data_IF_618569348106
#
_entry.id   IF_618569348106
#
_cell.length_a   1.000
_cell.length_b   1.000
_cell.length_c   1.000
_cell.angle_alpha   90.00
_cell.angle_beta   90.00
_cell.angle_gamma   90.00
#
_symmetry.space_group_name_H-M   'P 1'
#
loop_
_entity.id
_entity.type
_entity.pdbx_description
1 polymer ?
#
# COMPACT_ATOMS: atom_id res chain seq x y z
N UNK A 1 48.02 54.96 -12.65
CA UNK A 1 47.44 53.93 -13.00
C UNK A 1 48.37 52.84 -12.04
N UNK A 2 46.90 52.27 -11.92
CA UNK A 2 47.66 51.05 -10.52
C UNK A 2 46.08 50.17 -10.76
N UNK A 3 46.13 48.67 -11.01
CA UNK A 3 45.44 47.83 -11.72
C UNK A 3 44.43 47.62 -10.39
N UNK A 4 43.68 46.95 -10.37
CA UNK A 4 42.44 46.83 -9.32
C UNK A 4 42.53 45.23 -9.56
N UNK A 5 42.53 44.41 -8.62
CA UNK A 5 42.47 42.81 -8.70
C UNK A 5 41.15 42.53 -9.13
N UNK A 6 40.41 41.82 -9.88
CA UNK A 6 39.76 41.11 -10.19
C UNK A 6 39.16 40.09 -9.57
N UNK A 7 38.16 40.39 -8.34
CA UNK A 7 37.48 39.28 -7.43
C UNK A 7 36.98 38.22 -8.86
N UNK A 8 37.10 37.25 -8.47
CA UNK A 8 36.71 36.00 -8.94
C UNK A 8 34.85 35.95 -8.68
N UNK A 9 34.10 35.92 -9.91
CA UNK A 9 32.84 35.75 -9.60
C UNK A 9 32.88 34.24 -8.77
N UNK A 10 32.97 34.44 -7.55
CA UNK A 10 32.07 32.82 -6.51
C UNK A 10 31.08 31.60 -7.81
N UNK A 11 31.56 30.95 -8.56
CA UNK A 11 31.00 29.96 -9.32
C UNK A 11 29.53 29.39 -8.25
N UNK A 12 28.35 29.90 -8.61
CA UNK A 12 26.89 29.64 -8.49
C UNK A 12 27.01 28.06 -7.94
N UNK A 13 27.11 27.60 -7.14
CA UNK A 13 26.89 25.71 -7.12
C UNK A 13 25.21 25.70 -7.59
N UNK A 14 25.73 25.15 -9.06
CA UNK A 14 24.90 24.32 -9.64
C UNK A 14 23.61 23.60 -8.95
N UNK A 15 22.33 23.80 -8.66
CA UNK A 15 21.39 23.17 -7.88
C UNK A 15 21.82 21.54 -8.61
N UNK A 16 22.14 20.71 -7.31
CA UNK A 16 22.28 19.09 -7.84
C UNK A 16 20.59 18.99 -8.71
N UNK A 17 21.16 17.84 -9.78
CA UNK A 17 20.27 17.11 -10.57
C UNK A 17 19.29 16.48 -10.37
N UNK A 18 18.63 16.72 -8.69
CA UNK A 18 17.70 15.78 -8.62
C UNK A 18 16.88 14.94 -9.77
N UNK A 19 17.25 13.51 -9.95
CA UNK A 19 16.59 12.68 -10.65
C UNK A 19 15.39 12.05 -10.26
N UNK A 20 14.22 12.62 -11.72
CA UNK A 20 13.13 13.00 -11.53
C UNK A 20 12.59 11.65 -11.56
N UNK A 21 13.12 10.33 -10.82
CA UNK A 21 12.46 9.50 -10.59
C UNK A 21 11.98 9.48 -9.11
N UNK A 22 13.24 9.88 -8.37
CA UNK A 22 12.99 9.84 -6.76
C UNK A 22 11.58 10.11 -6.26
N UNK A 23 10.87 11.57 -6.81
CA UNK A 23 9.29 11.79 -6.18
C UNK A 23 8.85 10.39 -6.75
N UNK A 24 8.50 10.03 -7.49
CA UNK A 24 7.67 9.25 -7.67
C UNK A 24 7.85 7.83 -7.33
N UNK A 25 9.38 7.28 -7.33
CA UNK A 25 9.77 5.87 -6.43
C UNK A 25 8.72 6.69 -4.58
N UNK A 26 9.22 7.45 -4.68
CA UNK A 26 8.92 7.87 -3.01
C UNK A 26 7.29 7.98 -3.26
N UNK A 27 6.55 8.45 -3.91
CA UNK A 27 5.04 7.92 -4.24
C UNK A 27 4.55 6.30 -4.22
N UNK A 28 5.25 5.71 -4.95
CA UNK A 28 4.98 4.10 -4.96
C UNK A 28 4.93 3.83 -3.70
N UNK A 29 6.37 4.04 -3.26
CA UNK A 29 6.86 3.40 -1.50
C UNK A 29 5.63 3.88 -0.96
N UNK A 30 4.80 4.77 -0.87
CA UNK A 30 4.23 5.42 0.21
C UNK A 30 3.13 4.57 0.18
N UNK A 31 2.26 4.62 -0.94
CA UNK A 31 1.09 4.13 -1.69
C UNK A 31 1.20 2.35 -1.35
N UNK A 32 2.74 2.03 -1.26
CA UNK A 32 2.79 0.33 -1.01
C UNK A 32 2.96 0.39 0.50
N UNK A 33 3.02 1.30 1.67
CA UNK A 33 3.23 1.47 2.50
C UNK A 33 1.86 0.95 3.41
N UNK A 34 0.75 1.52 2.91
CA UNK A 34 -0.33 1.30 3.29
C UNK A 34 -0.98 -0.17 3.01
N UNK A 35 -0.29 -1.06 2.54
CA UNK A 35 -0.26 -2.07 2.67
C UNK A 35 -0.06 -2.81 4.54
N UNK A 36 0.98 -2.64 4.42
CA UNK A 36 1.93 -2.66 5.74
C UNK A 36 0.69 -2.00 6.86
N UNK A 37 0.38 -0.71 6.58
CA UNK A 37 -0.32 0.17 8.11
C UNK A 37 -1.63 -0.65 8.37
N UNK A 38 -2.23 -1.23 6.81
CA UNK A 38 -3.32 -1.72 7.40
C UNK A 38 -3.19 -3.13 7.92
N UNK A 39 -1.89 -3.98 7.69
CA UNK A 39 -1.48 -5.32 7.89
C UNK A 39 -1.34 -5.21 9.67
N UNK A 40 -0.55 -4.05 9.97
CA UNK A 40 -0.24 -3.43 11.26
C UNK A 40 -1.70 -3.49 12.47
N UNK A 41 -2.48 -2.54 11.78
CA UNK A 41 -4.08 -2.04 12.13
C UNK A 41 -4.87 -4.02 12.16
N UNK A 42 -4.64 -4.05 11.38
CA UNK A 42 -5.32 -5.26 11.56
C UNK A 42 -5.38 -6.28 12.67
N UNK A 43 -3.24 -6.51 12.98
CA UNK A 43 -3.17 -7.60 14.14
C UNK A 43 -3.41 -6.60 15.47
N UNK A 44 -2.96 -5.31 14.96
CA UNK A 44 -3.53 -5.10 16.76
C UNK A 44 -4.83 -4.88 16.84
N UNK A 45 -5.81 -5.07 16.21
CA UNK A 45 -7.25 -5.80 16.02
C UNK A 45 -7.42 -6.86 16.46
N UNK A 46 -6.85 -8.08 16.38
CA UNK A 46 -6.82 -9.17 15.92
C UNK A 46 -6.02 -10.01 17.55
N UNK A 47 -4.81 -8.90 18.02
CA UNK A 47 -4.30 -9.08 19.67
C UNK A 47 -5.93 -8.40 20.50
N UNK A 48 -6.74 -7.60 20.86
CA UNK A 48 -7.36 -6.74 21.72
C UNK A 48 -8.16 -7.49 21.86
N UNK A 49 -8.79 -8.38 20.69
CA UNK A 49 -9.36 -9.45 20.73
C UNK A 49 -9.40 -10.44 21.52
N UNK A 50 -8.25 -11.73 21.51
CA UNK A 50 -7.58 -11.99 21.89
C UNK A 50 -7.72 -11.76 23.67
N UNK A 51 -7.54 -10.22 23.84
CA UNK A 51 -7.76 -9.98 25.94
C UNK A 51 -9.42 -9.53 26.00
N UNK A 52 -10.13 -9.84 25.27
CA UNK A 52 -11.42 -9.25 25.43
C UNK A 52 -12.02 -7.85 25.69
N UNK A 53 -11.24 -7.39 25.63
CA UNK A 53 -10.98 -6.10 25.39
C UNK A 53 -12.78 -5.67 24.57
N UNK A 54 -13.71 -5.52 25.40
CA UNK A 54 -14.60 -5.05 24.28
C UNK A 54 -14.52 -3.34 24.11
N UNK A 55 -13.24 -3.42 23.40
CA UNK A 55 -13.18 -2.27 22.28
C UNK A 55 -13.09 -2.43 21.20
N UNK A 56 -14.10 -2.83 20.09
CA UNK A 56 -13.86 -2.80 18.84
C UNK A 56 -13.56 -2.22 18.29
N UNK A 57 -12.25 -1.65 17.43
CA UNK A 57 -11.60 -0.77 17.37
C UNK A 57 -11.96 -0.24 15.90
N UNK A 58 -12.03 0.76 15.42
CA UNK A 58 -13.29 1.65 14.13
C UNK A 58 -12.16 0.78 12.73
N UNK A 59 -11.43 0.36 12.47
CA UNK A 59 -10.22 -0.32 11.89
C UNK A 59 -10.26 -1.54 11.81
N UNK A 60 -11.71 -2.32 11.58
CA UNK A 60 -11.70 -3.93 11.75
C UNK A 60 -12.01 -3.87 10.21
N UNK A 61 -11.69 -5.46 9.65
CA UNK A 61 -11.84 -6.03 8.56
C UNK A 61 -13.19 -6.35 8.33
N UNK A 62 -13.71 -6.33 7.02
CA UNK A 62 -14.74 -6.40 6.74
C UNK A 62 -15.21 -8.17 7.34
N UNK A 63 -13.89 -8.62 6.88
CA UNK A 63 -13.83 -10.51 7.11
C UNK A 63 -14.14 -10.73 8.52
N UNK A 64 -13.14 -9.98 9.31
CA UNK A 64 -13.29 -10.38 10.71
C UNK A 64 -15.15 -10.03 11.15
N UNK A 65 -15.97 -9.15 10.81
CA UNK A 65 -17.44 -9.09 11.20
C UNK A 65 -18.06 -10.11 10.42
N UNK A 66 -17.70 -11.18 9.46
CA UNK A 66 -18.40 -12.33 8.35
C UNK A 66 -17.85 -13.39 9.58
N UNK A 67 -16.85 -13.34 9.78
CA UNK A 67 -16.07 -14.69 10.53
C UNK A 67 -16.96 -14.03 11.80
N UNK A 68 -17.10 -13.40 12.37
CA UNK A 68 -17.63 -12.87 14.06
C UNK A 68 -19.03 -13.74 13.96
N UNK A 69 -19.99 -13.17 12.98
CA UNK A 69 -21.31 -14.00 12.79
C UNK A 69 -21.15 -15.15 12.17
N UNK A 70 -20.21 -16.10 11.62
CA UNK A 70 -20.16 -17.56 12.04
C UNK A 70 -19.87 -17.93 12.91
N UNK A 71 -18.72 -17.66 13.54
CA UNK A 71 -18.11 -18.03 14.75
C UNK A 71 -19.47 -17.88 15.98
N UNK A 72 -19.84 -17.46 16.43
CA UNK A 72 -21.08 -16.63 17.06
C UNK A 72 -22.18 -18.20 17.06
N UNK A 73 -22.10 -18.75 15.55
CA UNK A 73 -22.96 -20.50 15.63
C UNK A 73 -21.86 -21.58 15.88
N UNK A 74 -20.89 -21.49 16.21
CA UNK A 74 -19.89 -22.41 16.05
C UNK A 74 -18.85 -22.91 17.55
N UNK A 75 -19.60 -21.82 18.86
CA UNK A 75 -18.54 -21.51 19.81
C UNK A 75 -17.23 -21.59 19.89
N UNK A 76 -16.79 -22.24 20.31
CA UNK A 76 -14.62 -22.39 20.64
C UNK A 76 -14.38 -22.95 19.35
N UNK A 77 -15.03 -23.50 18.16
CA UNK A 77 -14.09 -23.52 16.96
C UNK A 77 -14.42 -22.03 16.19
N UNK A 78 -15.39 -21.28 16.31
CA UNK A 78 -15.37 -20.13 16.00
C UNK A 78 -14.12 -18.93 16.18
N UNK A 79 -13.94 -18.85 17.06
CA UNK A 79 -12.41 -18.20 17.24
C UNK A 79 -11.31 -18.70 17.08
N UNK A 80 -11.34 -19.87 16.83
CA UNK A 80 -10.16 -20.50 15.98
C UNK A 80 -10.02 -20.23 14.07
N UNK A 81 -11.30 -20.29 13.73
CA UNK A 81 -11.49 -20.04 12.35
C UNK A 81 -11.27 -18.54 12.36
N UNK A 82 -11.50 -17.96 13.23
CA UNK A 82 -10.88 -16.15 13.09
C UNK A 82 -9.81 -15.71 13.16
N UNK A 83 -9.38 -16.47 13.99
CA UNK A 83 -7.86 -16.16 14.23
C UNK A 83 -7.10 -16.28 12.99
N UNK A 84 -7.31 -17.69 12.36
CA UNK A 84 -6.71 -18.11 10.98
C UNK A 84 -6.89 -17.35 9.44
N UNK A 85 -8.43 -16.75 10.06
CA UNK A 85 -8.56 -16.35 8.43
C UNK A 85 -7.74 -14.56 8.85
N UNK A 86 -7.91 -14.36 9.65
CA UNK A 86 -7.51 -12.54 9.81
C UNK A 86 -6.08 -12.64 9.82
N UNK A 87 -5.03 -13.86 10.26
CA UNK A 87 -3.49 -13.63 10.07
C UNK A 87 -3.15 -14.02 8.70
N UNK A 88 -4.14 -15.01 7.68
CA UNK A 88 -4.06 -15.03 6.31
C UNK A 88 -4.01 -14.21 5.70
N UNK A 89 -5.21 -13.12 5.97
CA UNK A 89 -5.39 -12.01 5.51
C UNK A 89 -4.20 -10.41 5.17
N UNK A 90 -3.48 -10.67 7.01
CA UNK A 90 -2.28 -10.03 7.25
C UNK A 90 -1.34 -10.24 6.64
N UNK A 91 -0.84 -12.07 6.67
CA UNK A 91 0.47 -12.40 5.94
C UNK A 91 0.00 -11.88 3.93
N UNK A 92 -1.23 -12.06 4.06
CA UNK A 92 -1.26 -11.63 2.32
C UNK A 92 -1.05 -10.05 2.12
N UNK A 93 -1.19 -9.24 2.98
CA UNK A 93 -1.26 -7.76 3.20
C UNK A 93 0.45 -7.15 3.12
N UNK A 94 0.92 -7.97 3.84
CA UNK A 94 2.54 -8.44 4.03
C UNK A 94 2.88 -8.78 3.40
N UNK A 95 2.87 -9.63 2.01
CA UNK A 95 3.43 -10.23 1.16
C UNK A 95 3.29 -8.98 0.15
N UNK A 96 2.28 -8.24 -0.42
CA UNK A 96 1.88 -7.46 -1.54
C UNK A 96 2.49 -6.52 -0.89
N UNK A 97 2.75 -5.62 0.35
CA UNK A 97 3.18 -4.58 0.80
C UNK A 97 4.86 -4.69 0.16
N UNK A 98 5.88 -6.12 0.10
CA UNK A 98 7.19 -6.25 -0.26
C UNK A 98 6.90 -6.68 -1.29
N UNK A 99 6.28 -6.75 -2.04
CA UNK A 99 6.56 -6.73 -4.08
C UNK A 99 5.83 -5.63 -4.34
N UNK A 100 5.31 -4.63 -3.83
CA UNK A 100 4.59 -3.69 -4.12
C UNK A 100 5.79 -2.06 -4.30
N UNK A 101 6.74 -2.38 -2.95
CA UNK A 101 7.39 -1.82 -2.66
C UNK A 101 8.87 -1.81 -3.79
N UNK A 102 8.93 -3.45 -4.63
CA UNK A 102 9.91 -3.71 -5.92
C UNK A 102 9.00 -2.86 -6.93
N UNK A 103 8.01 -2.45 -6.85
CA UNK A 103 7.04 -2.15 -8.33
C UNK A 103 6.33 -2.95 -8.98
N UNK A 104 6.51 -4.16 -8.66
CA UNK A 104 4.97 -5.44 -8.94
C UNK A 104 4.17 -4.98 -8.94
N UNK A 105 3.86 -4.21 -10.18
CA UNK A 105 1.97 -4.14 -10.55
C UNK A 105 0.74 -4.60 -10.17
N UNK A 106 1.56 -6.12 -10.26
CA UNK A 106 0.41 -7.09 -10.28
C UNK A 106 0.17 -7.27 -8.61
N UNK A 107 1.39 -7.12 -7.56
CA UNK A 107 0.51 -7.17 -6.24
C UNK A 107 0.22 -6.08 -5.74
N UNK A 108 0.18 -4.81 -6.50
CA UNK A 108 -0.68 -3.65 -6.00
C UNK A 108 -2.18 -4.38 -6.59
N UNK A 109 -2.42 -4.64 -7.79
CA UNK A 109 -3.91 -4.92 -8.26
C UNK A 109 -4.41 -5.94 -7.40
N UNK A 110 -3.40 -6.93 -7.02
CA UNK A 110 -4.10 -8.15 -6.16
C UNK A 110 -4.40 -7.56 -4.86
N UNK A 111 -3.92 -6.88 -4.38
CA UNK A 111 -3.68 -6.60 -3.18
C UNK A 111 -4.99 -5.59 -2.96
N UNK A 112 -5.41 -4.12 -3.74
CA UNK A 112 -6.82 -3.53 -4.04
C UNK A 112 -7.77 -3.97 -4.27
N UNK A 113 -7.50 -5.92 -5.33
CA UNK A 113 -8.99 -6.55 -5.24
C UNK A 113 -9.64 -7.02 -3.85
N UNK A 114 -8.05 -7.77 -3.50
CA UNK A 114 -8.61 -8.27 -1.89
C UNK A 114 -8.55 -7.19 -0.81
N UNK A 115 -8.47 -6.29 -0.99
CA UNK A 115 -8.75 -5.08 0.07
C UNK A 115 -10.20 -4.28 -0.27
N UNK A 116 -10.55 -4.15 -1.64
CA UNK A 116 -11.70 -3.68 -2.28
C UNK A 116 -12.54 -4.23 -1.42
N UNK A 117 -12.61 -5.94 -2.11
CA UNK A 117 -13.97 -6.75 -1.69
C UNK A 117 -14.12 -7.23 -0.30
N UNK A 118 -13.14 -6.50 0.88
CA UNK A 118 -13.49 -6.68 2.19
C UNK A 118 -13.76 -5.13 2.39
N UNK A 119 -13.57 -4.38 1.51
CA UNK A 119 -14.46 -3.18 1.72
C UNK A 119 -15.63 -3.12 1.30
N UNK A 120 -15.70 -3.50 0.60
CA UNK A 120 -17.39 -4.21 0.17
C UNK A 120 -18.43 -4.60 1.03
N UNK A 121 -18.17 -5.42 1.40
CA UNK A 121 -18.53 -6.46 2.57
C UNK A 121 -18.82 -5.60 4.05
N UNK A 122 -17.89 -4.68 4.60
CA UNK A 122 -18.34 -3.51 5.48
C UNK A 122 -19.48 -2.96 5.31
N UNK A 123 -19.54 -2.33 3.99
CA UNK A 123 -21.40 -2.16 3.73
C UNK A 123 -22.49 -2.61 4.04
N UNK A 124 -22.47 -4.15 3.41
CA UNK A 124 -23.43 -4.91 3.94
C UNK A 124 -23.48 -4.94 5.66
N UNK A 125 -22.62 -4.68 5.94
CA UNK A 125 -22.78 -4.66 7.40
C UNK A 125 -23.04 -3.08 8.70
N UNK A 126 -23.11 -2.18 7.25
CA UNK A 126 -23.60 -0.54 7.30
C UNK A 126 -22.85 -0.09 8.57
N UNK A 127 -20.96 -0.26 8.12
CA UNK A 127 -19.89 -0.22 8.58
C UNK A 127 -19.55 1.09 8.40
N UNK A 128 -20.14 2.40 8.01
CA UNK A 128 -20.20 3.44 7.30
C UNK A 128 -18.88 3.60 7.54
N UNK A 129 -18.33 4.19 9.02
CA UNK A 129 -17.09 4.57 8.89
C UNK A 129 -16.09 3.86 8.57
N UNK A 130 -16.17 2.74 8.77
CA UNK A 130 -14.90 1.55 8.47
C UNK A 130 -15.01 1.12 7.39
N UNK A 131 -15.87 1.32 6.56
CA UNK A 131 -15.87 1.81 4.35
C UNK A 131 -15.20 3.18 4.45
N UNK A 132 -15.69 3.88 5.15
CA UNK A 132 -14.60 5.25 4.56
C UNK A 132 -13.32 5.31 4.86
N UNK A 133 -12.99 4.18 5.93
CA UNK A 133 -11.26 4.21 6.26
C UNK A 133 -10.76 3.37 5.26
N UNK A 134 -11.69 2.63 4.37
CA UNK A 134 -11.05 1.23 3.69
C UNK A 134 -10.86 2.31 2.34
N UNK A 135 -11.97 3.06 1.93
CA UNK A 135 -11.68 3.85 0.61
C UNK A 135 -10.74 5.09 0.74
N UNK A 136 -10.39 5.41 1.74
CA UNK A 136 -9.15 5.82 2.21
C UNK A 136 -8.02 5.53 1.84
N UNK A 137 -7.43 4.42 2.49
CA UNK A 137 -6.84 3.59 2.15
C UNK A 137 -6.56 3.09 1.00
N UNK A 138 -7.46 2.37 -0.02
CA UNK A 138 -7.51 2.20 -1.03
C UNK A 138 -7.07 2.91 -2.19
N UNK A 139 -7.95 4.55 -1.94
CA UNK A 139 -6.98 5.20 -2.31
C UNK A 139 -5.72 5.83 -2.47
N UNK A 140 -4.74 5.37 -1.06
CA UNK A 140 -3.53 5.94 -1.04
C UNK A 140 -2.47 4.69 -1.15
N UNK A 141 -3.27 3.43 -1.67
CA UNK A 141 -2.90 2.03 -2.51
C UNK A 141 -2.83 2.41 -4.06
N UNK A 142 -3.75 2.84 -4.35
CA UNK A 142 -3.96 3.66 -5.84
C UNK A 142 -3.00 4.55 -6.52
N UNK A 143 -2.54 5.64 -5.95
CA UNK A 143 -1.83 6.97 -5.61
C UNK A 143 -0.17 5.99 -6.11
N UNK A 144 -0.58 4.83 -5.12
CA UNK A 144 0.72 4.19 -5.27
C UNK A 144 1.07 3.19 -6.78
N UNK A 145 -0.06 2.85 -7.24
CA UNK A 145 -0.27 2.06 -8.26
C UNK A 145 0.02 2.91 -9.65
N UNK A 146 -0.29 4.27 -9.81
CA UNK A 146 -0.26 5.06 -10.50
C UNK A 146 1.32 5.33 -10.59
N UNK A 147 1.78 5.45 -9.58
CA UNK A 147 3.14 5.93 -9.87
C UNK A 147 4.32 5.32 -10.13
N UNK A 148 4.00 3.68 -9.52
CA UNK A 148 4.59 1.94 -9.93
C UNK A 148 4.53 1.94 -11.53
N UNK A 149 3.13 2.48 -12.38
CA UNK A 149 3.03 2.50 -13.87
C UNK A 149 3.59 3.45 -14.22
N UNK A 150 3.46 4.64 -13.84
CA UNK A 150 4.88 6.17 -14.67
C UNK A 150 5.82 5.92 -14.60
N UNK A 151 6.67 4.58 -13.70
CA UNK A 151 8.05 4.79 -13.42
C UNK A 151 8.17 3.53 -14.40
N UNK A 152 7.17 2.24 -14.61
CA UNK A 152 7.37 1.64 -15.47
C UNK A 152 8.00 2.16 -16.92
N UNK A 153 6.32 2.86 -17.28
CA UNK A 153 6.65 3.84 -18.71
C UNK A 153 8.26 4.60 -19.12
N UNK A 154 8.64 5.36 -17.55
CA UNK A 154 9.49 5.99 -18.04
C UNK A 154 10.95 4.94 -17.78
N UNK A 155 10.77 3.90 -17.37
CA UNK A 155 12.24 3.13 -17.74
C UNK A 155 12.40 2.69 -19.24
N UNK A 156 10.74 2.12 -19.33
CA UNK A 156 10.60 1.59 -21.23
C UNK A 156 11.17 2.49 -22.29
N UNK A 157 10.49 3.98 -22.08
CA UNK A 157 10.73 4.61 -22.58
C UNK A 157 12.69 5.43 -22.81
N UNK A 158 13.28 4.73 -21.72
CA UNK A 158 14.79 5.06 -21.62
C UNK A 158 15.33 4.19 -21.89
N UNK A 159 14.56 2.92 -22.48
CA UNK A 159 15.56 2.26 -23.23
C UNK A 159 14.83 1.24 -24.88
N UNK A 160 15.66 2.57 -25.85
CA UNK A 160 14.76 3.05 -27.16
C UNK A 160 15.44 1.00 -28.11
N UNK A 161 16.04 0.22 -27.33
CA UNK A 161 16.80 -0.83 -28.19
C UNK A 161 16.28 -1.89 -28.21
N UNK A 162 15.12 -2.72 -27.24
CA UNK A 162 14.46 -3.95 -27.30
C UNK A 162 13.29 -4.30 -27.37
N UNK A 163 12.29 -2.99 -28.61
CA UNK A 163 11.48 -2.73 -28.52
C UNK A 163 11.49 -3.45 -30.38
N UNK A 164 12.50 -3.24 -31.24
CA UNK A 164 12.80 -3.78 -32.38
C UNK A 164 12.56 -5.25 -32.61
N UNK A 165 11.45 -6.11 -32.90
CA UNK A 165 11.77 -7.69 -33.03
C UNK A 165 12.55 -7.19 -34.91
N UNK A 166 14.12 -8.00 -34.30
CA UNK A 166 14.71 -8.04 -35.43
C UNK A 166 14.05 -8.92 -36.40
N UNK A 167 12.72 -8.88 -37.18
CA UNK A 167 12.41 -9.59 -38.37
C UNK A 167 13.88 -10.28 -39.38
N UNK A 168 13.73 -11.90 -39.63
CA UNK A 168 15.06 -12.05 -40.48
C UNK A 168 14.61 -11.56 -42.12
#
# INVERSE_FOLDING_TARGET
>A
MSLSPGGIPAAASAPATTDPRIPIILRMRRGAGWFLTIAILSGVNSVLQIFDAKIRFIFGLGVTQVVDAVAHQMGQNGTLVMICVDGLFIAMLFLCSKWAKVGSQGAFVGGMIAYGLDGVLLLFFSSWLDAAVHAYALWMIWQGYAAARELAQMQQAAQPGLSQPRLP
#
